data_IF_158116508889
#
_entry.id   IF_158116508889
#
_cell.length_a   1.000
_cell.length_b   1.000
_cell.length_c   1.000
_cell.angle_alpha   90.00
_cell.angle_beta   90.00
_cell.angle_gamma   90.00
#
_symmetry.space_group_name_H-M   'P 1'
#
loop_
_entity.id
_entity.type
_entity.pdbx_description
1 polymer ?
#
# COMPACT_ATOMS: atom_id res chain seq x y z
N UNK A 1 -12.41 -12.90 -15.36
CA UNK A 1 -12.80 -13.24 -13.69
C UNK A 1 -12.87 -11.88 -13.04
N UNK A 2 -13.84 -11.42 -12.58
CA UNK A 2 -13.47 -9.99 -12.01
C UNK A 2 -13.33 -10.05 -10.76
N UNK A 3 -12.05 -9.03 -10.47
CA UNK A 3 -10.89 -9.14 -9.54
C UNK A 3 -12.08 -8.39 -8.32
N UNK A 4 -13.01 -8.96 -7.45
CA UNK A 4 -13.79 -8.82 -5.89
C UNK A 4 -12.88 -8.44 -5.22
N UNK A 5 -12.13 -7.85 -5.23
CA UNK A 5 -10.60 -7.12 -4.20
C UNK A 5 -11.40 -5.69 -4.26
N UNK A 6 -11.62 -5.78 -2.88
CA UNK A 6 -12.65 -4.85 -2.13
C UNK A 6 -11.40 -3.43 -2.72
N UNK A 7 -12.06 -2.34 -2.64
CA UNK A 7 -11.55 -0.67 -3.04
C UNK A 7 -10.54 -0.46 -2.18
N UNK A 8 -9.57 -0.28 -2.19
CA UNK A 8 -8.48 0.25 -1.36
C UNK A 8 -9.00 1.75 -0.28
N UNK A 9 -8.71 1.17 0.71
CA UNK A 9 -9.25 2.44 1.96
C UNK A 9 -8.24 2.68 2.80
N UNK A 10 -8.02 4.14 2.85
CA UNK A 10 -6.84 4.28 4.26
C UNK A 10 -7.02 4.06 4.83
N UNK A 11 -6.39 3.83 6.01
CA UNK A 11 -7.05 3.63 7.33
C UNK A 11 -6.58 4.73 8.11
N UNK A 12 -5.60 5.74 7.31
CA UNK A 12 -5.53 6.94 8.03
C UNK A 12 -5.86 7.83 7.21
N UNK A 13 -6.10 9.23 7.42
CA UNK A 13 -6.20 10.34 6.89
C UNK A 13 -4.78 10.22 6.43
N UNK A 14 -5.00 11.19 4.91
CA UNK A 14 -3.41 11.55 4.41
C UNK A 14 -2.57 12.74 5.13
N UNK A 15 -3.45 13.43 5.76
CA UNK A 15 -2.49 14.03 7.00
C UNK A 15 -0.99 13.10 7.97
N UNK A 16 -1.62 11.76 7.26
CA UNK A 16 -0.30 11.51 8.17
C UNK A 16 1.01 10.81 7.43
N UNK A 17 0.52 11.50 5.88
CA UNK A 17 1.79 11.31 4.98
C UNK A 17 2.75 12.28 5.28
N UNK A 18 3.85 11.71 5.27
CA UNK A 18 5.29 12.40 5.53
C UNK A 18 5.47 13.60 4.15
N UNK A 19 5.73 14.24 3.78
CA UNK A 19 5.60 15.29 2.52
C UNK A 19 7.20 15.20 1.81
N UNK A 20 7.67 14.89 2.92
CA UNK A 20 9.19 14.77 2.02
C UNK A 20 9.71 13.00 1.66
N UNK A 21 8.71 12.11 2.03
CA UNK A 21 8.90 11.23 1.64
C UNK A 21 7.83 10.37 0.25
N UNK A 22 6.52 11.41 0.48
CA UNK A 22 5.92 11.43 -1.09
C UNK A 22 6.71 12.12 -1.93
N UNK A 23 7.65 13.32 -1.70
CA UNK A 23 8.48 13.92 -3.08
C UNK A 23 9.49 12.84 -3.62
N UNK A 24 9.70 12.00 -2.24
CA UNK A 24 10.92 11.17 -2.75
C UNK A 24 10.07 10.17 -3.74
N UNK A 25 9.31 9.95 -3.06
CA UNK A 25 8.47 8.88 -4.06
C UNK A 25 7.64 9.18 -5.51
N UNK A 26 7.46 10.84 -5.61
CA UNK A 26 6.76 11.53 -6.62
C UNK A 26 8.10 11.24 -8.00
N UNK A 27 9.24 11.24 -7.18
CA UNK A 27 10.56 11.40 -8.68
C UNK A 27 10.31 9.52 -9.64
N UNK A 28 9.68 9.30 -8.58
CA UNK A 28 9.61 7.79 -9.13
C UNK A 28 8.69 7.17 -10.10
N UNK A 29 9.40 6.42 -11.24
CA UNK A 29 8.06 6.19 -12.42
C UNK A 29 7.05 5.05 -11.80
N UNK A 30 6.22 5.03 -12.11
CA UNK A 30 4.33 4.35 -11.83
C UNK A 30 5.12 2.86 -11.24
N UNK A 31 6.04 2.13 -12.51
CA UNK A 31 6.23 0.77 -12.68
C UNK A 31 7.31 0.99 -11.31
N UNK A 32 7.91 2.04 -11.07
CA UNK A 32 9.18 1.69 -10.02
C UNK A 32 8.60 1.78 -8.74
N UNK A 33 7.05 2.44 -8.56
CA UNK A 33 6.16 2.44 -7.02
C UNK A 33 5.45 1.19 -7.63
N UNK A 34 5.03 0.68 -8.06
CA UNK A 34 4.26 -0.63 -8.68
C UNK A 34 5.26 -1.82 -8.28
N UNK A 35 6.27 -1.99 -8.46
CA UNK A 35 7.44 -2.94 -8.32
C UNK A 35 7.91 -2.72 -6.76
N UNK A 36 7.80 -1.95 -6.10
CA UNK A 36 8.42 -1.52 -5.01
C UNK A 36 7.06 -1.60 -3.66
N UNK A 37 5.75 -1.67 -4.60
CA UNK A 37 4.69 -2.78 -3.86
C UNK A 37 4.52 -3.87 -3.67
N UNK A 38 4.98 -4.44 -4.59
CA UNK A 38 4.97 -6.13 -4.61
C UNK A 38 5.09 -6.73 -3.47
N UNK A 39 4.49 -7.86 -3.01
CA UNK A 39 4.43 -8.25 -1.81
C UNK A 39 5.77 -9.29 -1.41
N UNK A 40 5.95 -9.43 -0.37
CA UNK A 40 6.97 -9.80 0.02
C UNK A 40 8.43 -8.71 0.50
N UNK A 41 8.61 -7.20 -0.34
CA UNK A 41 9.26 -6.58 0.10
C UNK A 41 8.90 -5.90 1.30
N UNK A 42 9.79 -5.10 1.78
CA UNK A 42 9.86 -3.61 2.47
C UNK A 42 9.31 -3.11 2.37
N UNK A 43 8.13 -2.40 2.63
CA UNK A 43 7.57 -1.39 2.63
C UNK A 43 6.54 -2.10 0.97
N UNK A 44 6.15 -2.86 0.60
CA UNK A 44 4.92 -3.28 -0.07
C UNK A 44 4.10 -3.19 0.45
N UNK A 45 3.01 -3.09 -0.48
CA UNK A 45 1.27 -2.75 -0.48
C UNK A 45 0.46 -3.96 0.47
N UNK A 46 0.52 -3.61 1.83
CA UNK A 46 -0.53 -4.53 2.58
C UNK A 46 -1.82 -3.54 3.25
N UNK A 47 -2.71 -4.81 2.84
CA UNK A 47 -4.28 -4.43 3.05
C UNK A 47 -4.80 -5.22 3.94
N UNK A 48 -5.65 -4.88 4.87
CA UNK A 48 -6.67 -5.72 5.42
C UNK A 48 -7.64 -6.01 4.14
N UNK A 49 -8.47 -7.74 4.29
CA UNK A 49 -9.18 -8.33 3.61
C UNK A 49 -10.32 -7.75 3.37
N UNK A 50 -10.61 -6.50 4.14
CA UNK A 50 -11.66 -5.50 4.16
C UNK A 50 -11.68 -4.22 3.09
N UNK A 51 -9.54 -4.13 2.54
CA UNK A 51 -9.88 -3.52 1.80
C UNK A 51 -9.01 -1.94 2.60
N UNK A 52 -8.38 -2.52 3.45
CA UNK A 52 -7.98 -1.02 4.60
C UNK A 52 -6.44 -1.20 4.37
N UNK A 53 -5.75 -0.24 3.68
CA UNK A 53 -4.46 0.07 3.84
C UNK A 53 -3.95 0.31 4.97
N UNK A 54 -2.79 -0.95 5.41
CA UNK A 54 -1.91 -1.03 6.70
C UNK A 54 -0.77 -0.33 6.38
N UNK A 55 -0.38 -0.55 4.96
CA UNK A 55 0.96 -0.15 4.81
C UNK A 55 1.11 0.27 3.28
N UNK A 56 1.93 1.66 2.91
CA UNK A 56 2.49 1.63 1.60
C UNK A 56 1.51 2.68 1.24
N UNK A 57 0.88 3.32 1.74
CA UNK A 57 -0.06 4.78 1.56
C UNK A 57 0.88 5.76 0.93
N UNK A 58 1.99 5.91 0.58
CA UNK A 58 2.40 7.11 0.23
C UNK A 58 2.33 6.88 -1.29
N UNK A 59 2.52 5.44 -1.73
CA UNK A 59 3.15 5.32 -2.85
C UNK A 59 1.72 5.03 -3.77
N UNK A 60 0.50 4.52 -2.79
CA UNK A 60 -0.71 4.94 -3.25
C UNK A 60 -1.53 5.95 -3.67
N UNK A 61 -0.99 6.55 -2.65
CA UNK A 61 -1.32 8.23 -3.34
C UNK A 61 -1.13 8.95 -4.46
N UNK A 62 0.45 8.57 -4.10
CA UNK A 62 1.02 9.18 -6.08
C UNK A 62 0.37 8.31 -6.79
N UNK A 63 0.17 7.13 -7.17
CA UNK A 63 -0.33 6.22 -8.52
C UNK A 63 -1.73 6.44 -8.75
N UNK A 64 -2.37 6.80 -7.97
CA UNK A 64 -3.93 7.39 -7.55
C UNK A 64 -3.90 8.76 -8.39
N UNK A 65 -2.95 9.78 -7.63
CA UNK A 65 -2.78 11.24 -8.06
C UNK A 65 -2.10 11.27 -9.50
N UNK A 66 -1.69 10.16 -10.03
CA UNK A 66 -1.90 9.78 -11.43
C UNK A 66 -2.51 9.08 -12.49
N UNK A 67 -3.69 8.71 -11.47
CA UNK A 67 -4.75 8.26 -12.19
C UNK A 67 -4.19 6.50 -12.78
N UNK A 68 -3.70 5.79 -12.08
CA UNK A 68 -2.98 4.61 -12.24
C UNK A 68 -4.19 3.92 -11.26
N UNK A 69 -5.13 2.56 -11.82
CA UNK A 69 -5.45 1.97 -11.33
C UNK A 69 -4.55 1.23 -10.00
N UNK A 70 -5.07 1.79 -9.09
CA UNK A 70 -4.42 1.35 -7.68
C UNK A 70 -4.70 -0.41 -6.87
N UNK A 71 -6.24 -0.09 -7.40
CA UNK A 71 -7.07 -1.46 -6.96
C UNK A 71 -6.91 -3.16 -7.67
N UNK A 72 -6.34 -2.98 -8.35
CA UNK A 72 -5.49 -3.75 -8.98
C UNK A 72 -4.48 -4.27 -8.60
N UNK A 73 -3.34 -3.75 -8.01
CA UNK A 73 -2.21 -3.67 -7.32
C UNK A 73 -1.60 -5.08 -6.68
N UNK A 74 -0.51 -5.63 -6.85
CA UNK A 74 -0.43 -6.68 -6.06
C UNK A 74 -0.35 -6.00 -4.45
N UNK A 75 -1.08 -6.95 -3.86
CA UNK A 75 -1.13 -6.51 -2.33
C UNK A 75 -1.00 -7.79 -1.42
N UNK A 76 -0.85 -7.49 -0.46
CA UNK A 76 -0.47 -8.59 0.80
C UNK A 76 -1.25 -8.05 1.73
N UNK A 77 -2.19 -9.51 2.00
CA UNK A 77 -3.69 -9.53 2.54
C UNK A 77 -2.85 -9.79 4.06
N UNK A 78 -2.98 -8.55 5.02
CA UNK A 78 -2.95 -8.91 6.88
C UNK A 78 -3.66 -9.56 7.34
N UNK A 79 -3.58 -10.44 7.80
CA UNK A 79 -5.06 -10.67 8.99
C UNK A 79 -4.72 -10.10 10.14
N UNK A 80 -5.71 -9.99 10.65
CA UNK A 80 -5.59 -8.85 12.18
C UNK A 80 -4.85 -9.25 13.27
N UNK A 81 -4.40 -10.41 13.23
CA UNK A 81 -3.61 -11.02 13.74
C UNK A 81 -2.54 -11.32 13.54
N UNK A 82 -1.90 -11.45 12.35
CA UNK A 82 -0.68 -10.94 12.39
C UNK A 82 0.45 -9.57 12.54
N UNK A 83 -0.22 -9.33 13.65
CA UNK A 83 0.66 -7.81 14.54
C UNK A 83 1.20 -8.35 15.70
N UNK A 84 0.34 -9.33 16.06
CA UNK A 84 0.61 -9.76 17.40
C UNK A 84 1.98 -10.88 17.39
N UNK A 85 3.26 -10.53 17.30
CA UNK A 85 3.69 -11.67 17.61
C UNK A 85 5.39 -10.80 17.84
N UNK A 86 5.64 -9.98 19.41
CA UNK A 86 6.91 -9.84 19.62
C UNK A 86 7.43 -11.29 20.37
N UNK A 87 7.98 -12.27 19.79
CA UNK A 87 8.76 -12.99 20.32
C UNK A 87 9.60 -14.20 19.79
N UNK A 88 10.72 -13.34 18.47
CA UNK A 88 11.85 -14.63 18.94
C UNK A 88 12.77 -14.21 19.78
N UNK A 89 12.77 -15.17 20.97
CA UNK A 89 13.86 -15.38 21.72
C UNK A 89 14.58 -15.65 21.59
#
# INVERSE_FOLDING_TARGET
MHSNQPCLKPLHADSSLIGSKLDKYGTLSDQELIDSLKPGQQGSLKVRPDGTIVDGHHRIKILRDRGVDVDSLPREIIPKEAISDPAIG
#
